data_IF_987847579716
#
_entry.id   IF_987847579716
#
_cell.length_a   1.000
_cell.length_b   1.000
_cell.length_c   1.000
_cell.angle_alpha   90.00
_cell.angle_beta   90.00
_cell.angle_gamma   90.00
#
_symmetry.space_group_name_H-M   'P 1'
#
loop_
_entity.id
_entity.type
_entity.pdbx_description
1 polymer ?
#
# COMPACT_ATOMS: atom_id res chain seq x y z
N UNK A 1 0.69 4.90 -16.90
CA UNK A 1 -0.30 4.15 -15.79
C UNK A 1 -1.48 4.21 -15.76
N UNK A 2 -1.94 2.84 -15.86
CA UNK A 2 -3.85 3.10 -15.39
C UNK A 2 -4.43 2.68 -13.67
N UNK A 3 -5.17 3.41 -13.53
CA UNK A 3 -5.65 3.46 -12.49
C UNK A 3 -4.86 4.81 -11.39
N UNK A 4 -5.50 5.14 -10.68
CA UNK A 4 -5.11 6.26 -9.52
C UNK A 4 -5.05 6.02 -8.20
N UNK A 5 -5.49 4.23 -7.68
CA UNK A 5 -5.44 3.21 -6.59
C UNK A 5 -3.92 3.70 -5.68
N UNK A 6 -3.72 3.39 -4.68
CA UNK A 6 -2.54 2.96 -3.90
C UNK A 6 -1.14 2.19 -4.95
N UNK A 7 -1.63 1.19 -5.35
CA UNK A 7 -0.56 0.58 -6.53
C UNK A 7 0.08 1.52 -7.27
N UNK A 8 -0.76 2.13 -8.25
CA UNK A 8 -0.61 3.46 -9.27
C UNK A 8 0.43 4.34 -8.75
N UNK A 9 -0.33 4.91 -7.64
CA UNK A 9 0.72 6.35 -7.02
C UNK A 9 1.83 5.38 -6.72
N UNK A 10 1.80 4.42 -5.93
CA UNK A 10 3.72 3.84 -5.50
C UNK A 10 4.07 3.96 -6.93
N UNK A 11 3.63 3.36 -7.68
CA UNK A 11 4.31 2.90 -8.64
C UNK A 11 4.76 4.37 -9.81
N UNK A 12 3.90 4.93 -9.44
CA UNK A 12 4.65 6.61 -10.49
C UNK A 12 5.67 7.03 -9.42
N UNK A 13 5.48 7.18 -8.24
CA UNK A 13 6.32 7.83 -7.52
C UNK A 13 7.72 7.31 -7.42
N UNK A 14 7.66 5.91 -8.02
CA UNK A 14 8.82 4.90 -7.97
C UNK A 14 9.98 5.38 -9.27
N UNK A 15 8.68 5.37 -10.44
CA UNK A 15 8.85 5.66 -11.71
C UNK A 15 9.81 7.34 -11.36
N UNK A 16 9.16 8.15 -10.77
CA UNK A 16 9.56 9.63 -10.66
C UNK A 16 11.07 9.81 -10.33
N UNK A 17 11.36 8.90 -9.37
CA UNK A 17 12.14 9.03 -8.21
C UNK A 17 13.71 8.54 -9.11
N UNK A 18 13.26 7.51 -9.90
CA UNK A 18 14.53 7.29 -10.84
C UNK A 18 14.52 7.97 -12.09
N UNK A 19 13.70 9.11 -12.25
CA UNK A 19 14.34 10.14 -13.63
C UNK A 19 13.21 10.24 -14.92
N UNK A 20 12.50 9.23 -14.70
CA UNK A 20 10.91 9.16 -15.51
C UNK A 20 9.97 9.99 -15.12
N UNK A 21 9.00 10.38 -16.22
CA UNK A 21 7.95 11.33 -16.32
C UNK A 21 6.52 10.32 -16.31
N UNK A 22 6.03 9.67 -15.24
CA UNK A 22 5.18 9.15 -15.46
C UNK A 22 3.42 9.78 -15.68
N UNK A 23 2.90 9.48 -16.65
CA UNK A 23 1.50 10.04 -16.39
C UNK A 23 0.80 8.75 -15.78
N UNK A 24 -0.40 9.20 -15.10
CA UNK A 24 -1.17 8.72 -14.18
C UNK A 24 -2.67 8.84 -15.45
N UNK A 25 -3.35 7.93 -15.66
CA UNK A 25 -4.76 7.67 -16.26
C UNK A 25 -5.66 6.68 -15.52
N UNK A 26 -6.65 7.90 -14.94
CA UNK A 26 -8.06 7.25 -14.12
C UNK A 26 -8.87 7.48 -14.56
N UNK A 27 -9.86 6.77 -14.52
CA UNK A 27 -11.57 7.07 -14.91
C UNK A 27 -11.62 7.61 -13.75
N UNK A 28 -11.48 7.87 -12.86
CA UNK A 28 -12.70 8.09 -11.38
C UNK A 28 -11.75 9.67 -11.12
N UNK A 29 -12.39 10.38 -10.08
CA UNK A 29 -11.80 11.61 -9.87
C UNK A 29 -11.00 11.04 -8.81
N UNK A 30 -10.15 12.19 -8.05
CA UNK A 30 -8.93 12.31 -6.77
C UNK A 30 -9.69 11.54 -5.74
N UNK A 31 -9.09 10.36 -4.97
CA UNK A 31 -9.28 9.84 -3.82
C UNK A 31 -10.85 9.11 -4.09
N UNK A 32 -11.16 8.31 -5.49
CA UNK A 32 -12.25 7.81 -5.50
C UNK A 32 -11.53 6.49 -6.37
N UNK A 33 -10.28 5.94 -6.25
CA UNK A 33 -10.25 4.78 -6.50
C UNK A 33 -11.01 3.26 -5.33
N UNK A 34 -11.09 2.60 -5.97
CA UNK A 34 -11.43 1.73 -4.88
C UNK A 34 -10.84 1.10 -3.64
N UNK A 35 -9.56 0.99 -3.80
CA UNK A 35 -8.45 1.36 -2.77
C UNK A 35 -9.11 2.36 -1.29
N UNK A 36 -9.18 3.53 -1.90
CA UNK A 36 -9.67 4.24 -0.78
C UNK A 36 -10.70 4.19 0.11
N UNK A 37 -11.65 3.47 -0.36
CA UNK A 37 -12.99 3.19 0.63
C UNK A 37 -12.71 1.34 0.94
N UNK A 38 -11.44 0.91 1.50
CA UNK A 38 -11.36 0.20 2.15
C UNK A 38 -11.55 0.47 3.70
N UNK A 39 -11.82 -0.41 4.53
CA UNK A 39 -11.84 -0.23 6.14
C UNK A 39 -10.67 -1.26 6.69
N UNK A 40 -10.16 -2.01 5.48
CA UNK A 40 -8.83 -3.01 6.26
C UNK A 40 -7.24 -1.86 6.58
N UNK A 41 -6.92 -2.48 7.74
CA UNK A 41 -5.65 -1.72 7.74
C UNK A 41 -4.05 -2.12 7.04
N UNK A 42 -2.82 -2.11 7.27
CA UNK A 42 -2.06 -2.43 6.61
C UNK A 42 -1.42 -4.26 7.21
N UNK A 43 -1.26 -4.60 6.92
CA UNK A 43 -0.74 -6.04 7.55
C UNK A 43 1.08 -5.80 7.16
N UNK A 44 1.70 -5.66 7.90
CA UNK A 44 2.72 -5.72 8.52
C UNK A 44 3.95 -6.12 9.34
N UNK A 45 4.84 -6.71 8.89
CA UNK A 45 5.74 -7.40 9.40
C UNK A 45 6.72 -6.72 10.59
N UNK A 46 6.74 -6.90 11.44
CA UNK A 46 7.55 -6.27 12.69
C UNK A 46 8.73 -6.58 12.71
N UNK A 47 9.67 -8.08 12.79
CA UNK A 47 10.71 -8.31 12.54
C UNK A 47 11.32 -8.99 11.68
N UNK A 48 12.01 -10.07 11.44
CA UNK A 48 12.24 -11.12 10.31
C UNK A 48 11.62 -12.49 10.81
N UNK A 49 10.97 -12.97 12.10
CA UNK A 49 10.57 -14.06 12.13
C UNK A 49 9.44 -13.58 11.95
N UNK A 50 8.55 -12.66 12.21
CA UNK A 50 7.28 -11.93 11.78
C UNK A 50 6.85 -11.87 10.23
N UNK A 51 8.19 -11.66 9.30
CA UNK A 51 8.21 -11.93 7.82
C UNK A 51 7.77 -13.14 7.85
N UNK A 52 8.76 -14.11 7.78
CA UNK A 52 8.63 -15.85 7.48
C UNK A 52 7.19 -16.22 8.07
N UNK A 53 6.38 -15.72 9.24
CA UNK A 53 5.13 -16.00 9.60
C UNK A 53 4.11 -15.37 8.30
N UNK A 54 4.75 -14.18 8.24
CA UNK A 54 3.58 -13.53 7.32
C UNK A 54 3.58 -14.11 5.82
N UNK A 55 4.75 -14.67 5.57
CA UNK A 55 4.76 -15.22 4.57
C UNK A 55 3.86 -16.18 4.19
N UNK A 56 4.30 -17.32 5.46
CA UNK A 56 3.69 -18.66 5.48
C UNK A 56 1.89 -18.71 5.45
N UNK A 57 1.34 -17.28 5.93
CA UNK A 57 0.23 -16.83 5.89
C UNK A 57 -0.23 -16.73 4.95
N UNK A 58 0.15 -15.72 4.09
CA UNK A 58 0.33 -15.73 2.62
C UNK A 58 -0.15 -16.78 2.09
N UNK A 59 0.96 -17.20 1.67
CA UNK A 59 0.98 -18.39 1.20
C UNK A 59 -0.16 -19.26 1.07
N UNK A 60 -0.74 -20.00 2.76
CA UNK A 60 -1.40 -20.62 3.01
C UNK A 60 -3.15 -20.21 2.58
N UNK A 61 -2.59 -18.90 2.54
CA UNK A 61 -4.66 -18.38 2.41
C UNK A 61 -4.86 -17.84 0.51
N UNK A 62 -3.96 -18.05 0.17
CA UNK A 62 -3.86 -18.00 -1.62
C UNK A 62 -3.86 -19.45 -1.92
N UNK A 63 -3.84 -19.60 -1.28
CA UNK A 63 -3.05 -21.64 -1.71
C UNK A 63 -2.61 -21.79 -2.84
N UNK A 64 -2.73 -23.16 -3.98
CA UNK A 64 -1.98 -22.97 -4.70
C UNK A 64 -1.58 -22.11 -6.06
N UNK A 65 -2.89 -20.94 -5.97
CA UNK A 65 -2.72 -19.54 -6.60
C UNK A 65 -1.59 -18.37 -6.41
N UNK A 66 -0.86 -18.65 -5.64
CA UNK A 66 0.07 -18.09 -4.76
C UNK A 66 1.22 -18.12 -5.29
N UNK A 67 1.70 -16.82 -6.47
CA UNK A 67 3.43 -16.74 -6.48
C UNK A 67 3.96 -16.31 -5.75
N UNK A 68 4.84 -17.33 -4.91
CA UNK A 68 5.23 -17.55 -3.79
C UNK A 68 6.20 -16.38 -3.38
N UNK A 69 7.25 -16.05 -4.68
CA UNK A 69 8.37 -15.37 -4.93
C UNK A 69 7.74 -14.05 -4.65
N UNK A 70 6.65 -13.18 -4.75
CA UNK A 70 6.03 -12.16 -4.86
C UNK A 70 5.22 -12.09 -3.15
N UNK A 71 4.66 -13.60 -3.05
CA UNK A 71 4.61 -13.18 -1.53
C UNK A 71 5.55 -12.88 -0.54
N UNK A 72 6.94 -13.63 -0.79
CA UNK A 72 8.01 -13.61 -0.17
C UNK A 72 8.76 -12.05 -0.08
N UNK A 73 8.76 -11.44 -1.29
CA UNK A 73 9.18 -9.54 -1.53
C UNK A 73 8.06 -8.77 -0.75
N UNK A 74 7.22 -9.19 -0.96
CA UNK A 74 6.17 -8.10 -0.29
C UNK A 74 6.18 -8.31 1.36
N UNK A 75 5.92 -9.35 1.57
CA UNK A 75 5.70 -10.02 2.86
C UNK A 75 7.51 -9.25 3.96
N UNK A 76 9.08 -9.34 2.86
CA UNK A 76 9.91 -8.64 3.67
C UNK A 76 10.01 -7.81 3.25
N UNK A 77 9.27 -6.75 2.43
CA UNK A 77 9.65 -5.02 2.45
C UNK A 77 8.19 -4.33 2.99
N UNK A 78 7.87 -4.97 3.44
CA UNK A 78 6.57 -4.22 4.71
C UNK A 78 6.79 -3.67 5.83
N UNK A 79 8.09 -3.87 6.67
CA UNK A 79 8.36 -3.29 7.37
C UNK A 79 8.78 -2.05 6.86
N UNK A 80 10.12 -1.56 5.92
CA UNK A 80 10.34 -0.49 4.91
C UNK A 80 9.53 0.01 4.39
N UNK A 81 8.28 0.08 3.81
CA UNK A 81 6.99 0.28 3.29
C UNK A 81 6.41 1.09 4.35
N UNK A 82 6.10 0.38 5.59
CA UNK A 82 5.18 1.19 6.86
C UNK A 82 6.48 2.25 7.33
N UNK A 83 7.43 2.38 7.55
CA UNK A 83 8.34 3.18 7.54
C UNK A 83 8.36 4.23 6.56
N UNK A 84 8.38 4.10 5.93
CA UNK A 84 8.30 5.36 4.75
C UNK A 84 7.11 6.13 4.05
N UNK A 85 6.11 5.41 4.47
CA UNK A 85 4.53 6.44 4.93
C UNK A 85 4.49 6.73 5.97
N UNK A 86 5.19 6.68 7.06
CA UNK A 86 5.01 6.78 8.32
C UNK A 86 6.43 8.73 8.18
N UNK A 87 7.10 8.06 7.69
CA UNK A 87 7.84 9.42 7.25
C UNK A 87 7.16 10.54 6.20
N UNK A 88 6.30 9.87 5.14
CA UNK A 88 5.62 10.63 4.41
C UNK A 88 4.27 11.31 5.18
N UNK A 89 4.13 11.08 6.51
CA UNK A 89 3.00 11.60 7.35
C UNK A 89 1.66 10.84 7.83
N UNK A 90 1.75 9.23 7.54
CA UNK A 90 1.07 8.40 7.96
C UNK A 90 0.85 8.27 9.59
N UNK A 91 0.04 8.51 10.38
CA UNK A 91 -0.09 8.35 11.98
C UNK A 91 -0.80 7.31 12.30
N UNK A 92 0.13 6.19 12.81
CA UNK A 92 -0.53 5.26 13.06
C UNK A 92 -0.79 4.85 14.52
N UNK A 93 -1.80 4.15 14.83
CA UNK A 93 -2.14 3.97 16.01
C UNK A 93 -0.86 3.22 17.18
N UNK A 94 -0.71 3.72 17.94
CA UNK A 94 0.13 3.57 19.09
C UNK A 94 -0.20 2.90 20.02
N UNK A 95 0.82 1.70 20.62
CA UNK A 95 0.14 1.50 22.30
C UNK A 95 1.33 1.75 22.96
N UNK A 96 1.51 1.47 24.68
CA UNK A 96 2.12 2.20 25.28
C UNK A 96 3.72 1.69 25.05
N UNK A 97 4.85 2.56 25.17
CA UNK A 97 6.27 2.70 24.11
C UNK A 97 6.02 4.03 22.97
N UNK A 98 5.00 3.83 22.07
CA UNK A 98 5.17 4.30 21.10
C UNK A 98 5.24 3.20 19.98
N UNK A 99 5.21 2.37 20.28
CA UNK A 99 5.10 1.14 18.86
C UNK A 99 3.86 1.42 18.34
N UNK A 100 3.46 0.98 16.88
CA UNK A 100 2.58 0.62 16.23
C UNK A 100 1.51 -0.25 17.01
N UNK A 101 0.06 0.49 17.00
CA UNK A 101 -0.87 -1.09 17.86
C UNK A 101 -1.01 -2.08 16.84
N UNK A 102 -0.81 -3.24 16.75
CA UNK A 102 -0.98 -4.42 15.77
C UNK A 102 -2.33 -4.89 16.39
N UNK A 103 -2.90 -5.52 15.44
CA UNK A 103 -4.00 -6.41 15.58
C UNK A 103 -4.20 -7.80 14.97
N UNK A 104 -5.11 -8.20 15.70
CA UNK A 104 -5.73 -9.51 14.83
C UNK A 104 -6.58 -9.31 13.76
N UNK A 105 -6.13 -9.97 12.52
CA UNK A 105 -7.43 -10.24 11.54
C UNK A 105 -7.29 -11.71 10.82
N UNK A 106 -8.54 -12.03 10.48
CA UNK A 106 -8.14 -13.34 9.92
C UNK A 106 -7.57 -13.96 8.66
N UNK A 107 -6.66 -15.34 8.73
CA UNK A 107 -5.56 -15.96 8.13
C UNK A 107 -4.44 -15.02 8.38
N UNK A 108 -4.21 -14.18 9.49
CA UNK A 108 -2.79 -14.15 9.90
C UNK A 108 -2.78 -14.86 11.05
N UNK A 109 -1.69 -15.58 11.69
CA UNK A 109 -0.97 -16.27 12.76
C UNK A 109 -0.56 -15.69 13.68
N UNK A 110 -0.25 -14.56 13.34
CA UNK A 110 0.20 -13.52 14.70
C UNK A 110 -0.48 -11.74 14.73
N UNK A 111 -0.36 -11.53 15.43
CA UNK A 111 -1.29 -9.67 15.27
C UNK A 111 -0.36 -8.86 14.64
N UNK A 112 -0.57 -8.56 13.66
CA UNK A 112 0.68 -7.63 12.21
C UNK A 112 -0.40 -6.37 11.38
N UNK A 113 -1.67 -6.05 11.66
CA UNK A 113 -2.68 -5.88 11.68
C UNK A 113 -2.27 -4.24 11.85
N UNK A 114 -1.93 -3.03 10.99
CA UNK A 114 -1.91 -2.05 11.92
C UNK A 114 -2.38 -0.83 11.14
N UNK A 115 -2.49 0.56 12.03
CA UNK A 115 -3.35 1.76 10.59
C UNK A 115 -3.37 2.76 11.74
N UNK A 116 -4.63 3.95 11.44
CA UNK A 116 -5.21 4.99 12.00
C UNK A 116 -6.97 4.65 12.00
N UNK A 117 -7.30 3.14 12.16
CA UNK A 117 -8.77 2.79 11.99
C UNK A 117 -9.30 2.71 10.46
N UNK A 118 -10.55 2.80 10.47
CA UNK A 118 -11.35 2.59 9.35
C UNK A 118 -10.88 3.32 8.50
N UNK A 119 -9.96 4.77 8.14
CA UNK A 119 -9.52 5.71 7.32
C UNK A 119 -8.22 5.05 6.97
N UNK A 120 -7.69 3.96 7.18
CA UNK A 120 -6.39 4.00 7.16
C UNK A 120 -5.84 4.02 5.61
N UNK A 121 -6.74 3.27 4.36
CA UNK A 121 -6.45 3.41 3.53
C UNK A 121 -6.76 4.47 2.84
N UNK A 122 -7.71 5.32 3.22
CA UNK A 122 -8.04 6.88 2.94
C UNK A 122 -6.29 7.67 3.01
N UNK A 123 -5.97 7.43 4.12
CA UNK A 123 -4.85 8.23 4.46
C UNK A 123 -3.38 7.61 3.98
N UNK A 124 -3.46 6.50 3.80
CA UNK A 124 -2.49 6.35 2.70
C UNK A 124 -2.64 6.39 0.98
N UNK A 125 -3.54 7.13 0.85
CA UNK A 125 -3.98 7.27 -0.65
C UNK A 125 -3.81 8.77 -0.73
N UNK A 126 -4.35 9.09 0.11
CA UNK A 126 -4.37 10.88 0.25
C UNK A 126 -2.33 11.23 0.73
N UNK A 127 -1.69 10.62 1.21
CA UNK A 127 -0.30 10.92 1.70
C UNK A 127 0.54 10.35 0.19
N UNK A 128 0.06 8.95 -0.37
CA UNK A 128 0.72 8.94 -1.88
C UNK A 128 0.12 10.02 -3.24
N UNK A 129 -1.31 10.57 -2.77
CA UNK A 129 -1.29 11.57 -3.81
C UNK A 129 -0.21 12.57 -3.72
N UNK A 130 -0.23 13.07 -2.10
CA UNK A 130 0.67 14.12 -2.22
C UNK A 130 1.70 14.14 -2.46
N UNK A 131 2.52 12.67 -2.10
CA UNK A 131 3.62 12.35 -3.14
C UNK A 131 3.79 12.58 -4.28
N UNK A 132 2.86 12.22 -4.96
CA UNK A 132 2.74 12.59 -6.75
C UNK A 132 2.67 13.63 -7.00
N UNK A 133 2.27 14.93 -6.55
CA UNK A 133 1.91 15.95 -6.51
C UNK A 133 3.25 16.88 -6.78
N UNK A 134 3.99 16.87 -4.97
CA UNK A 134 5.75 16.87 -5.05
C UNK A 134 6.71 16.70 -6.20
N UNK A 135 5.96 15.92 -6.69
CA UNK A 135 7.08 15.08 -7.93
C UNK A 135 6.81 15.93 -8.92
N UNK A 136 5.35 16.64 -9.09
CA UNK A 136 4.82 16.71 -10.16
C UNK A 136 4.46 15.99 -11.35
N UNK A 137 3.90 14.96 -10.67
CA UNK A 137 3.13 13.77 -11.61
C UNK A 137 2.12 13.96 -12.19
N UNK A 138 2.37 13.74 -13.42
CA UNK A 138 0.99 14.29 -14.55
C UNK A 138 -0.47 13.67 -14.27
N UNK A 139 -1.40 13.66 -14.07
CA UNK A 139 -2.37 12.61 -14.23
C UNK A 139 -3.97 13.42 -15.02
N UNK A 140 -4.47 12.04 -15.93
CA UNK A 140 -5.46 12.89 -17.00
C UNK A 140 -6.57 11.95 -15.73
N UNK A 141 -7.74 12.71 -15.11
CA UNK A 141 -8.35 12.35 -14.46
C UNK A 141 -9.91 12.08 -15.26
N UNK A 142 -10.83 11.52 -15.13
CA UNK A 142 -11.95 11.08 -15.99
C UNK A 142 -11.67 10.93 -17.39
N UNK A 143 -10.75 9.96 -17.45
CA UNK A 143 -10.58 9.91 -18.89
C UNK A 143 -10.49 7.95 -18.69
N UNK A 144 -10.76 7.44 -19.98
CA UNK A 144 -10.71 5.90 -20.00
C UNK A 144 -9.76 5.23 -21.30
N UNK A 145 -9.17 4.27 -20.79
CA UNK A 145 -8.66 3.53 -21.57
C UNK A 145 -9.16 2.52 -22.10
N UNK A 146 -9.65 2.64 -23.61
CA UNK A 146 -10.26 1.97 -24.54
C UNK A 146 -9.03 1.05 -25.01
N UNK A 147 -7.85 0.95 -25.39
CA UNK A 147 -6.95 -0.29 -26.06
C UNK A 147 -5.55 0.61 -25.90
N UNK A 148 -4.93 -0.59 -26.40
CA UNK A 148 -3.22 -0.37 -26.32
C UNK A 148 -2.92 -1.13 -28.05
N UNK A 149 -2.69 -0.05 -28.59
CA UNK A 149 -2.02 -0.33 -29.80
C UNK A 149 -0.44 -0.22 -29.96
#
# INVERSE_FOLDING_TARGET
MVGAGPAALRAAIACADSGTSPLLIDASGVGSASGAHSIAGIAASIDELDSSAHREDTISAGGESTDKISAARVCGEGVATLAELERWGLVLRTREGGLPHAYSAPGHSVDRMTGCGDSTTREVTRILEEQAIKRGIQRWADTYLYGWQ
#
